data_IF_086591593062
#
_entry.id   IF_086591593062
#
_cell.length_a   1.000
_cell.length_b   1.000
_cell.length_c   1.000
_cell.angle_alpha   90.00
_cell.angle_beta   90.00
_cell.angle_gamma   90.00
#
_symmetry.space_group_name_H-M   'P 1'
#
loop_
_entity.id
_entity.type
_entity.pdbx_description
1 polymer ?
#
# COMPACT_ATOMS: atom_id res chain seq x y z
N UNK A 1 58.09 17.65 32.57
CA UNK A 1 56.95 18.78 32.28
C UNK A 1 56.41 18.74 31.12
N UNK A 2 55.80 17.94 31.06
CA UNK A 2 54.40 18.03 30.00
C UNK A 2 53.79 19.38 29.78
N UNK A 3 54.20 19.70 28.56
CA UNK A 3 53.57 21.06 28.13
C UNK A 3 51.73 20.14 27.61
N UNK A 4 50.98 20.97 28.61
CA UNK A 4 49.67 20.59 28.05
C UNK A 4 49.44 21.74 26.90
N UNK A 5 48.98 21.07 25.93
CA UNK A 5 48.89 22.09 24.49
C UNK A 5 47.21 21.95 24.67
N UNK A 6 46.86 23.41 25.13
CA UNK A 6 45.36 23.51 25.39
C UNK A 6 44.62 23.35 23.88
N UNK A 7 44.06 22.02 23.48
CA UNK A 7 43.59 22.30 22.22
C UNK A 7 42.14 23.28 22.37
N UNK A 8 41.72 24.39 21.51
CA UNK A 8 41.12 25.19 21.87
C UNK A 8 39.70 24.42 21.01
N UNK A 9 38.45 24.42 21.19
CA UNK A 9 37.36 24.16 21.01
C UNK A 9 37.40 25.41 19.73
N UNK A 10 37.42 24.44 18.08
CA UNK A 10 37.28 25.11 17.22
C UNK A 10 35.68 24.86 16.82
N UNK A 11 34.67 25.95 15.86
CA UNK A 11 33.82 25.72 15.46
C UNK A 11 33.96 25.98 14.11
N UNK A 12 33.83 24.94 13.60
CA UNK A 12 33.54 25.03 11.69
C UNK A 12 32.00 25.09 11.42
N UNK A 13 32.15 25.64 10.62
CA UNK A 13 30.79 25.74 9.65
C UNK A 13 31.11 25.22 8.02
N UNK A 14 29.71 24.37 7.51
CA UNK A 14 29.86 24.16 6.26
C UNK A 14 29.61 24.94 5.72
N UNK A 15 30.17 25.60 4.30
CA UNK A 15 29.79 26.81 3.53
C UNK A 15 30.03 26.40 2.30
N UNK A 16 29.39 26.94 1.43
CA UNK A 16 28.98 26.91 -0.30
C UNK A 16 28.25 25.85 -0.16
N UNK A 17 27.11 25.21 0.35
CA UNK A 17 26.26 24.44 0.09
C UNK A 17 24.97 25.35 -1.00
N UNK A 18 24.33 24.68 -2.00
CA UNK A 18 23.31 25.37 -2.99
C UNK A 18 22.20 24.72 -2.94
N UNK A 19 21.40 25.09 -2.04
CA UNK A 19 20.18 24.19 -2.66
C UNK A 19 19.64 23.49 -4.06
N UNK A 20 19.30 22.93 -4.19
CA UNK A 20 19.00 21.87 -5.54
C UNK A 20 17.81 22.64 -5.77
N UNK A 21 17.24 22.06 -7.24
CA UNK A 21 16.15 23.23 -7.90
C UNK A 21 14.88 22.98 -7.46
N UNK A 22 14.24 23.75 -7.47
CA UNK A 22 12.84 23.82 -7.31
C UNK A 22 11.97 22.44 -7.49
N UNK A 23 11.36 21.38 -6.81
CA UNK A 23 10.88 20.52 -7.17
C UNK A 23 9.84 20.93 -8.40
N UNK A 24 8.94 21.72 -8.73
CA UNK A 24 7.82 21.83 -9.15
C UNK A 24 8.63 22.70 -10.25
N UNK A 25 9.93 22.72 -10.73
CA UNK A 25 10.41 23.29 -11.73
C UNK A 25 11.16 22.00 -12.50
N UNK A 26 12.00 20.86 -12.15
CA UNK A 26 12.48 19.79 -12.45
C UNK A 26 11.65 18.98 -13.60
N UNK A 27 12.23 18.98 -14.97
CA UNK A 27 11.50 17.92 -15.94
C UNK A 27 11.38 16.62 -15.67
N UNK A 28 9.80 16.26 -16.05
CA UNK A 28 9.53 15.00 -15.59
C UNK A 28 10.78 13.68 -16.15
N UNK A 29 11.44 14.08 -17.05
CA UNK A 29 13.00 13.34 -17.37
C UNK A 29 13.16 12.99 -16.56
N UNK A 30 14.09 14.33 -15.78
CA UNK A 30 15.03 14.02 -14.56
C UNK A 30 14.20 12.99 -13.23
N UNK A 31 13.02 13.29 -13.19
CA UNK A 31 12.09 12.38 -11.76
C UNK A 31 11.88 11.01 -12.49
N UNK A 32 12.03 10.48 -13.45
CA UNK A 32 12.03 9.00 -14.56
C UNK A 32 13.47 8.32 -14.22
N UNK A 33 14.52 9.57 -14.27
CA UNK A 33 15.54 8.89 -13.95
C UNK A 33 16.07 8.60 -12.66
N UNK A 34 15.41 8.97 -11.60
CA UNK A 34 15.79 9.28 -10.15
C UNK A 34 14.90 8.06 -9.88
N UNK A 35 13.69 7.36 -10.45
CA UNK A 35 12.70 6.46 -9.69
C UNK A 35 13.27 5.30 -10.59
N UNK A 36 14.40 5.26 -11.72
CA UNK A 36 14.47 4.41 -12.46
C UNK A 36 16.02 3.70 -11.79
N UNK A 37 16.12 4.46 -10.64
CA UNK A 37 17.48 3.59 -9.81
C UNK A 37 16.47 2.82 -8.58
N UNK A 38 15.45 3.18 -8.88
CA UNK A 38 14.43 1.75 -7.62
C UNK A 38 13.83 0.28 -8.80
N UNK A 39 14.65 0.45 -10.24
CA UNK A 39 13.92 -0.46 -10.89
C UNK A 39 14.67 -2.33 -10.85
N UNK A 40 15.83 -2.26 -10.50
CA UNK A 40 16.24 -3.32 -9.43
C UNK A 40 15.84 -3.67 -8.36
N UNK A 41 15.36 -4.84 -8.68
CA UNK A 41 14.99 -5.65 -7.10
C UNK A 41 15.87 -6.15 -6.45
N UNK A 42 17.13 -6.26 -7.49
CA UNK A 42 18.07 -6.96 -6.55
C UNK A 42 19.10 -6.11 -6.24
N UNK A 43 19.21 -4.53 -6.34
CA UNK A 43 20.11 -3.43 -5.74
C UNK A 43 19.66 -3.01 -4.61
N UNK A 44 18.27 -3.06 -4.70
CA UNK A 44 17.51 -1.96 -3.64
C UNK A 44 15.89 -2.18 -3.14
N UNK A 45 16.20 -3.14 -2.08
CA UNK A 45 14.76 -3.62 -1.64
C UNK A 45 13.97 -2.64 -1.06
N UNK A 46 12.85 -2.73 -1.74
CA UNK A 46 11.84 -1.84 -1.20
C UNK A 46 10.29 -2.26 -1.09
N UNK A 47 9.20 -1.85 -0.40
CA UNK A 47 7.51 -2.34 -0.59
C UNK A 47 7.20 -1.28 -0.32
N UNK A 48 7.55 0.53 -0.44
CA UNK A 48 6.27 1.24 -0.56
C UNK A 48 6.88 2.54 -1.43
N UNK A 49 6.52 2.69 -2.58
CA UNK A 49 6.71 4.10 -3.39
C UNK A 49 6.02 5.31 -2.92
N UNK A 50 6.52 6.52 -3.22
CA UNK A 50 5.84 7.79 -2.87
C UNK A 50 6.06 8.34 -4.22
N UNK A 51 4.72 9.06 -4.80
CA UNK A 51 4.98 9.81 -5.68
C UNK A 51 5.03 11.18 -5.13
N UNK A 52 4.98 11.40 -3.90
CA UNK A 52 5.22 13.00 -3.27
C UNK A 52 4.29 13.90 -3.96
N UNK A 53 4.73 15.30 -4.18
CA UNK A 53 3.42 16.24 -4.85
C UNK A 53 3.45 15.78 -6.09
N UNK A 54 2.33 15.67 -6.20
CA UNK A 54 1.62 16.05 -8.04
C UNK A 54 2.07 17.28 -8.32
N UNK A 55 2.15 17.34 -9.19
CA UNK A 55 2.46 18.76 -10.41
C UNK A 55 0.98 19.02 -10.96
N UNK A 56 0.75 20.21 -11.05
CA UNK A 56 -0.55 20.48 -11.93
C UNK A 56 -0.55 19.80 -13.40
N UNK A 57 -1.78 20.05 -13.73
CA UNK A 57 -1.86 19.64 -15.12
C UNK A 57 -1.73 18.01 -15.48
N UNK A 58 -1.30 17.54 -16.36
CA UNK A 58 -0.80 16.36 -16.59
C UNK A 58 0.15 15.47 -16.24
N UNK A 59 1.06 16.48 -15.41
CA UNK A 59 2.35 16.30 -15.42
C UNK A 59 2.00 14.70 -13.75
N UNK A 60 1.28 15.23 -13.25
CA UNK A 60 1.31 13.93 -12.01
C UNK A 60 0.71 12.64 -12.22
N UNK A 61 0.00 13.10 -13.18
CA UNK A 61 -0.84 11.31 -13.64
C UNK A 61 0.73 11.18 -14.52
N UNK A 62 1.45 11.88 -15.10
CA UNK A 62 2.55 10.53 -15.95
C UNK A 62 3.37 10.57 -15.51
N UNK A 63 3.79 10.62 -13.83
CA UNK A 63 4.89 10.27 -13.27
C UNK A 63 4.41 9.04 -12.44
N UNK A 64 2.80 9.52 -12.15
CA UNK A 64 2.14 7.90 -11.48
C UNK A 64 2.44 6.98 -12.19
N UNK A 65 1.59 7.06 -13.76
CA UNK A 65 2.08 6.16 -14.62
C UNK A 65 3.21 5.46 -14.92
N UNK A 66 4.07 6.45 -14.90
CA UNK A 66 5.29 6.12 -15.08
C UNK A 66 6.42 4.65 -14.36
N UNK A 67 5.86 5.42 -13.26
CA UNK A 67 6.49 4.59 -11.83
C UNK A 67 5.55 3.45 -11.44
N UNK A 68 3.97 3.31 -12.02
CA UNK A 68 3.19 1.98 -11.93
C UNK A 68 3.78 1.39 -13.30
N UNK A 69 4.52 1.18 -14.45
CA UNK A 69 4.24 0.29 -15.52
C UNK A 69 6.15 0.19 -15.85
N UNK A 70 6.54 1.15 -15.21
CA UNK A 70 8.36 0.60 -14.85
C UNK A 70 8.98 0.24 -14.23
N UNK A 71 7.86 0.22 -12.87
CA UNK A 71 8.67 -0.13 -11.59
C UNK A 71 8.04 -0.83 -10.83
N UNK A 72 6.44 -0.99 -10.18
CA UNK A 72 5.79 -1.26 -9.62
C UNK A 72 5.25 -2.60 -10.53
N UNK A 73 5.02 -2.49 -11.74
CA UNK A 73 4.18 -3.62 -12.21
C UNK A 73 5.67 -4.35 -13.16
N UNK A 74 6.62 -3.58 -13.14
CA UNK A 74 7.94 -4.77 -13.52
C UNK A 74 8.45 -5.96 -11.79
N UNK A 75 8.77 -4.88 -11.03
CA UNK A 75 9.09 -5.86 -9.69
C UNK A 75 8.14 -6.26 -9.33
N UNK A 76 7.12 -6.14 -9.22
CA UNK A 76 5.70 -6.72 -8.57
C UNK A 76 5.80 -6.64 -6.61
N UNK A 77 6.99 -6.41 -6.49
CA UNK A 77 7.67 -6.30 -4.62
C UNK A 77 7.30 -5.25 -3.72
N UNK A 78 6.74 -3.99 -4.49
CA UNK A 78 6.31 -2.89 -4.05
C UNK A 78 4.75 -2.20 -4.31
N UNK A 79 4.31 -1.22 -3.28
CA UNK A 79 3.41 -0.59 -3.75
C UNK A 79 3.31 0.91 -4.01
N UNK A 80 2.90 1.88 -5.45
CA UNK A 80 3.15 3.08 -4.86
C UNK A 80 1.37 3.97 -4.45
N UNK A 81 1.61 4.95 -3.82
CA UNK A 81 0.90 5.90 -3.08
C UNK A 81 0.69 7.38 -3.81
N UNK A 82 -0.09 7.55 -4.43
CA UNK A 82 -0.40 8.64 -5.00
C UNK A 82 -1.70 9.34 -4.62
N UNK A 83 -1.39 10.61 -4.53
CA UNK A 83 -2.55 11.85 -4.43
C UNK A 83 -2.47 12.42 -6.09
N UNK A 84 -3.97 12.83 -5.68
CA UNK A 84 -4.23 13.98 -7.11
C UNK A 84 -3.40 15.23 -6.70
N UNK A 85 -3.71 16.17 -8.18
CA UNK A 85 -3.23 17.32 -8.30
C UNK A 85 -3.72 18.18 -7.05
N UNK A 86 -2.73 19.06 -6.75
CA UNK A 86 -2.75 20.37 -5.84
C UNK A 86 -4.05 20.94 -6.38
N UNK A 87 -4.63 21.49 -7.47
CA UNK A 87 -5.66 22.44 -7.93
C UNK A 87 -7.19 21.02 -8.20
N UNK A 88 -6.84 19.70 -8.00
CA UNK A 88 -8.34 19.43 -7.84
C UNK A 88 -8.94 19.23 -6.70
N UNK A 89 -8.14 19.85 -5.59
CA UNK A 89 -8.65 19.72 -4.53
C UNK A 89 -8.27 20.56 -3.61
N UNK A 90 -7.91 21.76 -3.60
CA UNK A 90 -6.97 23.14 -3.04
C UNK A 90 -7.83 23.75 -3.68
N UNK A 91 -8.92 24.71 -3.43
CA UNK A 91 -9.51 26.16 -4.13
C UNK A 91 -10.22 25.84 -5.29
N UNK A 92 -10.66 24.25 -4.93
CA UNK A 92 -12.31 23.80 -6.24
C UNK A 92 -13.42 23.30 -5.37
N UNK A 93 -13.70 24.49 -5.04
CA UNK A 93 -15.42 24.21 -4.04
C UNK A 93 -15.96 23.74 -5.25
N UNK A 94 -16.85 22.89 -4.68
CA UNK A 94 -17.93 21.65 -5.16
C UNK A 94 -17.16 21.35 -6.99
N UNK A 95 -15.91 20.72 -7.06
CA UNK A 95 -15.51 20.15 -8.24
C UNK A 95 -14.50 19.08 -7.66
N UNK A 96 -14.68 19.16 -6.43
CA UNK A 96 -13.46 18.37 -5.74
C UNK A 96 -13.66 16.68 -6.25
N UNK A 97 -15.01 16.17 -6.05
CA UNK A 97 -14.72 14.94 -6.60
C UNK A 97 -14.89 14.52 -8.27
N UNK A 98 -15.48 15.37 -8.96
CA UNK A 98 -15.12 15.30 -10.07
C UNK A 98 -13.85 14.99 -11.16
N UNK A 99 -13.15 16.14 -10.66
CA UNK A 99 -11.55 16.64 -10.53
C UNK A 99 -10.96 15.24 -10.15
N UNK A 100 -11.48 14.73 -8.86
CA UNK A 100 -10.24 13.42 -8.11
C UNK A 100 -10.57 12.17 -9.19
N UNK A 101 -11.43 12.08 -9.08
CA UNK A 101 -12.31 10.76 -10.01
C UNK A 101 -12.01 11.16 -11.52
N UNK A 102 -11.54 11.86 -12.38
CA UNK A 102 -11.05 12.76 -13.52
C UNK A 102 -9.43 12.39 -13.58
N UNK A 103 -8.73 12.46 -12.54
CA UNK A 103 -7.49 12.12 -12.31
C UNK A 103 -7.29 10.56 -12.24
N UNK A 104 -8.33 9.96 -11.41
CA UNK A 104 -7.76 8.64 -11.01
C UNK A 104 -8.35 8.24 -12.45
N UNK A 105 -8.74 8.62 -13.72
CA UNK A 105 -9.30 7.78 -14.74
C UNK A 105 -8.62 8.28 -15.52
N UNK A 106 -7.34 8.80 -15.72
CA UNK A 106 -6.51 8.97 -16.55
C UNK A 106 -4.96 8.23 -15.64
N UNK A 107 -5.19 7.29 -14.82
CA UNK A 107 -4.21 6.67 -14.09
C UNK A 107 -4.57 4.78 -14.55
N UNK A 108 -3.51 4.69 -14.76
CA UNK A 108 -2.88 3.13 -15.22
C UNK A 108 -4.06 2.19 -14.26
N UNK A 109 -4.29 1.11 -14.72
CA UNK A 109 -5.20 0.55 -13.56
C UNK A 109 -4.35 -0.69 -13.27
N UNK A 110 -3.56 -0.35 -11.80
CA UNK A 110 -2.52 -1.21 -10.84
C UNK A 110 -2.99 -2.04 -9.94
N UNK A 111 -3.22 -2.80 -9.20
CA UNK A 111 -2.90 -3.69 -7.88
C UNK A 111 -1.85 -3.46 -7.09
N UNK A 112 -1.01 -2.54 -7.80
CA UNK A 112 0.47 -1.87 -7.14
C UNK A 112 0.23 -0.38 -7.03
N UNK A 113 -0.57 -0.01 -7.10
CA UNK A 113 -1.05 1.32 -7.32
C UNK A 113 -2.56 1.93 -6.13
N UNK A 114 -1.79 2.97 -5.11
CA UNK A 114 -3.21 3.32 -4.22
C UNK A 114 -3.18 4.89 -4.26
N UNK A 115 -4.49 5.04 -4.34
CA UNK A 115 -4.53 6.28 -4.29
C UNK A 115 -5.81 7.22 -3.52
N UNK A 116 -4.97 8.10 -2.80
CA UNK A 116 -6.30 9.14 -1.67
C UNK A 116 -6.77 10.23 -2.68
N UNK A 117 -7.72 10.75 -1.18
CA UNK A 117 -8.33 12.03 -1.72
C UNK A 117 -8.03 13.34 -1.49
N UNK A 118 -6.70 13.49 -1.76
CA UNK A 118 -5.90 14.86 -1.50
C UNK A 118 -5.29 15.02 -0.47
N UNK A 119 -4.94 16.09 0.17
CA UNK A 119 -4.29 16.86 1.20
C UNK A 119 -4.02 17.42 2.46
N UNK A 120 -3.61 17.37 3.49
CA UNK A 120 -3.72 17.69 4.65
C UNK A 120 -2.60 19.50 4.91
N UNK A 121 -3.30 20.31 5.29
CA UNK A 121 -2.65 21.14 6.14
C UNK A 121 -1.56 20.97 7.38
N UNK A 122 -0.84 20.76 7.39
CA UNK A 122 0.40 21.14 8.42
C UNK A 122 1.01 22.14 9.27
N UNK A 123 1.38 21.78 10.04
CA UNK A 123 2.48 23.17 10.42
C UNK A 123 4.20 22.01 9.92
N UNK A 124 4.74 22.73 9.48
CA UNK A 124 6.36 22.40 9.37
C UNK A 124 7.07 23.18 10.60
N UNK A 125 7.60 22.86 11.54
CA UNK A 125 8.25 23.14 12.57
C UNK A 125 9.94 23.67 12.09
N UNK A 126 10.18 23.36 11.40
CA UNK A 126 11.86 23.94 10.85
C UNK A 126 11.69 25.17 9.83
N UNK A 127 10.69 25.02 9.49
CA UNK A 127 10.64 26.68 9.00
C UNK A 127 9.40 27.53 9.46
N UNK A 128 8.69 26.94 10.60
CA UNK A 128 7.43 27.84 11.66
C UNK A 128 7.02 28.05 10.09
N UNK A 129 6.19 27.67 9.56
CA UNK A 129 4.94 27.54 8.40
C UNK A 129 3.90 26.49 8.52
N UNK A 130 2.55 26.88 8.01
CA UNK A 130 1.64 25.72 7.76
C UNK A 130 1.72 25.55 6.25
N UNK A 131 1.90 24.55 5.75
CA UNK A 131 2.18 23.88 4.02
C UNK A 131 1.06 23.00 3.77
N UNK A 132 0.77 22.62 2.63
CA UNK A 132 -0.50 21.62 2.27
C UNK A 132 0.93 20.99 1.66
N UNK A 133 0.27 19.36 2.22
CA UNK A 133 1.07 18.22 1.86
C UNK A 133 0.41 17.11 1.30
N UNK A 134 0.24 16.10 0.46
CA UNK A 134 -0.69 15.52 0.15
C UNK A 134 -0.36 14.64 0.85
N UNK A 135 -1.14 13.52 0.65
CA UNK A 135 -1.62 12.64 1.88
C UNK A 135 -0.61 11.22 1.67
N UNK A 136 -0.08 11.03 0.36
CA UNK A 136 0.43 9.93 -0.22
C UNK A 136 1.04 9.12 0.58
N UNK A 137 2.49 9.91 1.62
CA UNK A 137 2.90 9.64 2.30
C UNK A 137 2.67 9.07 3.47
N UNK A 138 1.55 10.00 4.15
CA UNK A 138 0.76 9.24 5.34
C UNK A 138 0.24 8.23 5.82
N UNK A 139 -0.24 7.51 4.18
CA UNK A 139 -1.23 6.29 4.04
C UNK A 139 0.10 5.14 3.89
N UNK A 140 1.31 5.59 3.42
CA UNK A 140 2.36 4.47 3.43
C UNK A 140 2.90 4.52 4.98
N UNK A 141 3.44 5.59 5.58
CA UNK A 141 3.35 5.38 6.87
C UNK A 141 2.20 4.84 7.67
N UNK A 142 0.57 4.79 6.97
CA UNK A 142 -0.06 3.97 7.77
C UNK A 142 0.08 2.54 7.79
N UNK A 143 0.39 2.34 6.20
CA UNK A 143 0.87 0.76 6.26
C UNK A 143 1.96 0.59 7.09
N UNK A 144 3.56 0.79 6.81
CA UNK A 144 4.52 0.73 7.65
C UNK A 144 4.42 0.81 8.94
N UNK A 145 3.61 1.53 9.69
CA UNK A 145 3.14 1.34 11.54
C UNK A 145 1.86 0.21 11.60
N UNK A 146 1.48 -0.11 10.45
CA UNK A 146 0.26 -1.52 10.53
C UNK A 146 1.65 -2.69 10.56
N UNK A 147 2.56 -2.62 9.54
CA UNK A 147 3.98 -3.68 9.87
C UNK A 147 3.98 -3.79 11.02
N UNK A 148 4.58 -2.68 12.00
CA UNK A 148 5.02 -2.66 13.27
C UNK A 148 4.24 -3.41 14.42
N UNK A 149 2.40 -2.90 14.18
CA UNK A 149 1.59 -2.83 15.40
C UNK A 149 1.07 -3.91 15.15
N UNK A 150 1.22 -4.93 14.03
CA UNK A 150 -0.15 -5.62 13.60
C UNK A 150 0.51 -6.76 12.73
N UNK A 151 0.42 -7.14 11.35
CA UNK A 151 1.37 -7.79 9.97
C UNK A 151 1.03 -6.62 8.45
N UNK A 152 1.72 -7.35 7.76
CA UNK A 152 1.28 -6.41 6.40
C UNK A 152 -0.15 -6.69 5.47
N UNK A 153 -0.93 -7.77 6.30
CA UNK A 153 -2.10 -8.36 5.61
C UNK A 153 -3.28 -7.71 6.51
N UNK A 154 -3.48 -6.88 7.30
CA UNK A 154 -3.93 -5.74 7.88
C UNK A 154 -4.27 -4.58 7.32
N UNK A 155 -5.76 -4.24 7.10
CA UNK A 155 -5.95 -2.83 6.28
C UNK A 155 -5.29 -1.96 7.39
N UNK A 156 -4.42 -0.72 6.55
CA UNK A 156 -4.41 0.15 7.21
C UNK A 156 -5.51 0.97 7.72
N UNK A 157 -6.53 1.11 6.72
CA UNK A 157 -7.88 2.10 7.24
C UNK A 157 -8.52 1.50 8.46
N UNK A 158 -9.22 2.72 9.12
CA UNK A 158 -10.48 2.70 10.05
C UNK A 158 -9.99 2.97 11.39
N UNK A 159 -11.06 3.33 12.28
CA UNK A 159 -10.64 3.47 13.33
C UNK A 159 -9.52 3.08 14.22
N UNK A 160 -8.66 2.05 14.16
CA UNK A 160 -7.75 1.26 14.71
C UNK A 160 -6.16 1.47 14.55
N UNK A 161 -6.60 1.83 12.97
CA UNK A 161 -4.82 1.52 12.47
C UNK A 161 -4.93 2.75 11.58
N UNK A 162 -5.99 3.98 10.95
CA UNK A 162 -5.75 4.97 9.75
C UNK A 162 -5.65 6.12 10.00
N UNK A 163 -5.85 6.26 11.63
CA UNK A 163 -5.32 7.48 12.07
C UNK A 163 -4.55 8.34 11.54
N UNK A 164 -4.33 9.52 10.81
CA UNK A 164 -3.67 10.37 10.43
C UNK A 164 -3.14 11.35 11.26
N UNK A 165 -1.98 11.36 12.05
CA UNK A 165 -1.52 12.96 12.63
C UNK A 165 -1.36 14.24 11.85
N UNK A 166 -0.71 14.79 13.09
CA UNK A 166 -0.33 16.32 12.42
C UNK A 166 -1.44 17.14 11.42
N UNK A 167 -2.68 17.21 11.73
CA UNK A 167 -3.52 17.45 10.63
C UNK A 167 -3.71 18.63 11.37
N UNK A 168 -3.85 19.85 10.77
CA UNK A 168 -4.61 21.07 10.99
C UNK A 168 -5.98 21.31 10.87
N UNK A 169 -6.28 20.77 9.20
CA UNK A 169 -7.27 20.71 8.48
C UNK A 169 -7.22 19.90 6.82
N UNK A 170 -8.09 18.88 6.69
CA UNK A 170 -8.05 18.72 5.41
C UNK A 170 -8.33 19.84 4.18
N UNK A 171 -7.70 19.36 2.68
CA UNK A 171 -8.23 20.59 1.79
C UNK A 171 -9.62 20.33 1.27
N UNK A 172 -9.80 19.02 1.83
CA UNK A 172 -11.27 18.56 1.15
C UNK A 172 -12.03 17.38 2.51
N UNK A 173 -12.64 17.28 2.92
CA UNK A 173 -13.69 16.68 3.74
C UNK A 173 -14.99 16.01 3.05
N UNK A 174 -14.90 14.78 2.45
CA UNK A 174 -16.19 14.51 1.78
C UNK A 174 -17.44 14.23 2.42
N UNK A 175 -18.29 14.35 2.00
CA UNK A 175 -19.87 13.93 2.84
C UNK A 175 -20.17 12.84 2.65
N UNK A 176 -20.58 11.73 3.32
CA UNK A 176 -20.92 10.17 2.71
C UNK A 176 -21.13 9.82 1.64
N UNK A 177 -22.37 10.92 0.25
CA UNK A 177 -22.40 10.42 -0.55
C UNK A 177 -21.09 10.57 -1.40
N UNK A 178 -20.49 11.69 -1.60
CA UNK A 178 -19.34 12.19 -2.15
C UNK A 178 -18.15 10.57 -1.50
N UNK A 179 -18.00 10.25 -0.38
CA UNK A 179 -17.59 9.55 -0.26
C UNK A 179 -17.82 8.43 -0.69
N UNK A 180 -18.69 7.81 -0.85
CA UNK A 180 -19.17 6.30 -2.07
C UNK A 180 -19.07 6.66 -3.16
N UNK A 181 -19.04 7.59 -3.87
CA UNK A 181 -18.66 7.82 -5.22
C UNK A 181 -17.16 7.85 -5.60
N UNK A 182 -16.19 8.24 -4.67
CA UNK A 182 -14.49 8.24 -4.78
C UNK A 182 -14.42 6.90 -4.86
N UNK A 183 -14.99 6.29 -3.47
CA UNK A 183 -14.44 4.58 -2.83
C UNK A 183 -15.14 3.89 -4.15
N UNK A 184 -16.20 4.14 -5.07
CA UNK A 184 -16.86 3.32 -6.14
C UNK A 184 -15.73 3.41 -7.18
N UNK A 185 -14.83 4.22 -7.66
CA UNK A 185 -14.16 5.08 -8.44
C UNK A 185 -12.83 4.28 -8.16
N UNK A 186 -12.52 3.36 -7.25
CA UNK A 186 -10.88 3.06 -6.50
C UNK A 186 -9.88 3.84 -5.67
N UNK A 187 -10.85 5.12 -5.19
CA UNK A 187 -10.11 6.05 -4.54
C UNK A 187 -10.06 5.98 -3.30
N UNK A 188 -9.34 6.13 -2.28
CA UNK A 188 -9.17 6.34 -0.93
C UNK A 188 -9.59 7.18 -0.24
N UNK A 189 -10.74 7.36 0.41
CA UNK A 189 -11.33 9.02 1.16
C UNK A 189 -10.62 8.95 2.66
N UNK A 190 -9.99 10.51 2.71
CA UNK A 190 -9.56 10.39 3.84
C UNK A 190 -10.67 11.52 4.35
N UNK A 191 -11.23 11.35 5.83
CA UNK A 191 -12.40 12.07 6.37
C UNK A 191 -12.03 12.38 7.90
N UNK A 192 -12.74 13.70 8.05
CA UNK A 192 -12.14 13.82 9.43
C UNK A 192 -13.51 13.57 10.12
N UNK A 193 -13.42 13.27 11.40
CA UNK A 193 -14.86 12.88 11.75
C UNK A 193 -14.55 13.49 13.62
N UNK A 194 -15.70 14.08 14.11
CA UNK A 194 -15.62 15.03 14.55
C UNK A 194 -15.84 13.65 16.22
N UNK A 195 -14.70 14.33 17.30
CA UNK A 195 -13.83 13.37 18.53
C UNK A 195 -13.40 11.96 17.58
N UNK A 196 -13.30 11.80 16.71
CA UNK A 196 -12.12 10.72 16.45
C UNK A 196 -11.04 10.79 15.64
N UNK A 197 -11.22 12.28 15.48
CA UNK A 197 -9.96 13.01 14.39
C UNK A 197 -9.93 12.28 12.43
N UNK A 198 -8.20 12.78 11.98
CA UNK A 198 -8.33 12.59 10.65
C UNK A 198 -8.40 10.80 9.96
N UNK A 199 -8.96 10.10 9.93
CA UNK A 199 -8.68 8.92 9.37
C UNK A 199 -8.75 8.24 7.74
N UNK A 200 -7.94 7.43 7.51
CA UNK A 200 -7.85 6.62 5.89
C UNK A 200 -9.41 5.85 6.42
N UNK A 201 -10.27 6.01 5.14
CA UNK A 201 -11.99 5.50 5.11
C UNK A 201 -11.96 4.48 4.19
N UNK A 202 -10.58 3.76 3.68
CA UNK A 202 -10.93 3.34 2.27
C UNK A 202 -9.96 2.51 2.08
N UNK A 203 -9.73 1.14 1.44
CA UNK A 203 -7.91 -0.02 1.57
C UNK A 203 -8.67 -0.55 0.01
N UNK A 204 -8.70 0.21 -0.86
CA UNK A 204 -8.91 -0.21 -2.45
C UNK A 204 -7.38 0.19 -2.29
N UNK A 205 -6.67 -0.98 -3.97
CA UNK A 205 -5.82 -0.78 -4.93
C UNK A 205 -6.54 0.13 -5.98
N UNK A 206 -5.61 0.76 -7.12
CA UNK A 206 -6.40 1.26 -8.13
C UNK A 206 -6.61 0.17 -9.35
N UNK A 207 -6.91 -1.08 -9.30
CA UNK A 207 -6.96 -2.22 -10.18
C UNK A 207 -8.23 -2.04 -10.76
N UNK A 208 -9.43 -1.43 -10.45
CA UNK A 208 -10.49 -0.67 -11.22
C UNK A 208 -11.31 -1.98 -12.07
N UNK A 209 -11.65 -2.98 -11.04
CA UNK A 209 -11.73 -4.41 -11.47
C UNK A 209 -12.19 -5.28 -10.62
N UNK A 210 -13.35 -5.52 -9.83
CA UNK A 210 -13.45 -6.55 -9.18
C UNK A 210 -12.53 -7.73 -8.59
N UNK A 211 -11.52 -8.24 -7.99
CA UNK A 211 -10.18 -9.03 -7.73
C UNK A 211 -10.08 -9.72 -6.54
N UNK A 212 -9.09 -10.40 -5.82
CA UNK A 212 -8.97 -10.57 -5.02
C UNK A 212 -7.51 -9.64 -4.22
N UNK A 213 -7.35 -8.88 -5.71
CA UNK A 213 -6.47 -7.76 -5.16
C UNK A 213 -6.67 -6.52 -5.73
N UNK A 214 -7.88 -6.32 -5.14
CA UNK A 214 -8.49 -4.86 -5.15
C UNK A 214 -8.80 -4.40 -4.27
N UNK A 215 -7.69 -5.22 -2.95
CA UNK A 215 -7.34 -4.68 -1.33
C UNK A 215 -6.11 -4.19 -1.31
N UNK A 216 -5.61 -3.44 -0.87
CA UNK A 216 -4.31 -3.07 0.00
C UNK A 216 -3.45 -4.09 0.71
N UNK A 217 -4.69 -4.68 1.52
CA UNK A 217 -4.05 -5.69 3.07
C UNK A 217 -3.69 -7.22 1.85
N UNK A 218 -4.52 -7.50 1.11
CA UNK A 218 -4.37 -8.54 0.27
C UNK A 218 -3.05 -8.15 -1.00
N UNK A 219 -3.13 -7.07 -1.55
CA UNK A 219 -1.92 -7.46 -2.23
C UNK A 219 -0.63 -6.84 -1.61
N UNK A 220 -0.54 -6.34 -0.24
CA UNK A 220 0.60 -6.46 0.53
C UNK A 220 0.68 -8.20 1.25
N UNK A 221 -0.30 -8.46 1.57
CA UNK A 221 0.41 -9.72 1.75
C UNK A 221 1.02 -10.68 0.84
N UNK A 222 0.39 -10.55 -0.41
CA UNK A 222 0.81 -11.67 -1.21
C UNK A 222 2.66 -11.05 -1.85
N UNK A 223 2.82 -9.91 -1.89
CA UNK A 223 4.25 -9.15 -2.10
C UNK A 223 5.19 -10.09 -1.05
N UNK A 224 4.70 -10.14 0.31
CA UNK A 224 5.21 -10.47 1.61
C UNK A 224 5.73 -11.75 1.63
N UNK A 225 4.30 -12.68 0.93
CA UNK A 225 4.80 -14.26 0.49
C UNK A 225 5.59 -14.29 -0.48
N UNK A 226 5.56 -13.69 -1.25
CA UNK A 226 6.12 -13.60 -2.81
C UNK A 226 7.51 -13.46 -2.24
N UNK A 227 8.14 -12.02 -1.72
CA UNK A 227 9.39 -12.01 -1.46
C UNK A 227 10.24 -13.05 -0.34
N UNK A 228 8.87 -14.02 0.64
CA UNK A 228 9.81 -14.57 1.90
C UNK A 228 10.15 -16.20 0.98
N UNK A 229 9.27 -16.20 0.19
CA UNK A 229 8.85 -17.28 -0.89
C UNK A 229 10.16 -17.95 -1.81
N UNK A 230 10.20 -16.53 -2.58
CA UNK A 230 11.08 -16.37 -3.60
C UNK A 230 12.54 -16.59 -2.87
N UNK A 231 12.80 -15.78 -1.99
CA UNK A 231 14.00 -15.90 -1.15
C UNK A 231 14.27 -17.68 -1.05
N UNK A 232 13.42 -18.35 -0.17
CA UNK A 232 13.32 -19.70 0.07
C UNK A 232 13.83 -20.48 -1.45
N UNK A 233 13.19 -20.27 -1.96
CA UNK A 233 13.65 -20.76 -3.82
C UNK A 233 14.92 -20.79 -4.40
N UNK A 234 15.73 -19.61 -4.00
CA UNK A 234 16.88 -19.55 -4.24
C UNK A 234 17.87 -20.69 -3.74
N UNK A 235 17.46 -21.51 -2.91
CA UNK A 235 18.28 -22.00 -1.86
C UNK A 235 17.99 -23.43 -2.89
N UNK A 236 17.04 -23.09 -3.55
CA UNK A 236 16.99 -24.85 -4.37
C UNK A 236 16.93 -25.13 -5.87
N UNK A 237 18.21 -23.89 -6.14
CA UNK A 237 18.80 -23.56 -7.43
C UNK A 237 19.69 -24.19 -7.80
N UNK A 238 19.93 -24.83 -8.78
CA UNK A 238 20.96 -26.15 -9.11
C UNK A 238 21.14 -27.09 -8.06
N UNK A 239 20.04 -28.01 -7.38
CA UNK A 239 19.56 -28.74 -6.91
C UNK A 239 19.04 -29.70 -7.81
N UNK A 240 18.89 -31.03 -7.89
CA UNK A 240 18.15 -32.31 -8.83
C UNK A 240 17.00 -31.91 -8.60
N UNK A 241 15.91 -31.66 -9.25
CA UNK A 241 14.68 -31.98 -9.34
C UNK A 241 14.05 -33.31 -9.12
N UNK A 242 14.17 -33.67 -7.82
CA UNK A 242 13.70 -35.22 -7.68
C UNK A 242 12.81 -35.09 -6.33
N UNK A 243 12.04 -36.14 -5.68
CA UNK A 243 11.29 -36.28 -4.49
C UNK A 243 11.77 -35.54 -3.34
N UNK A 244 12.89 -35.67 -3.42
CA UNK A 244 13.02 -35.20 -2.14
C UNK A 244 13.86 -33.74 -2.20
N UNK A 245 14.15 -33.20 -3.34
CA UNK A 245 14.29 -31.70 -3.07
C UNK A 245 12.80 -31.00 -3.32
N UNK A 246 11.95 -31.81 -4.24
CA UNK A 246 10.69 -31.36 -3.83
C UNK A 246 9.60 -31.01 -2.80
N UNK A 247 10.51 -32.30 -1.73
CA UNK A 247 9.41 -32.74 -0.71
C UNK A 247 10.34 -31.52 0.50
N UNK A 248 11.45 -31.34 0.35
CA UNK A 248 12.17 -30.61 0.83
C UNK A 248 11.97 -29.02 0.93
N UNK A 249 11.39 -28.76 -0.67
CA UNK A 249 10.64 -26.87 -0.60
C UNK A 249 9.46 -27.05 -0.17
N UNK A 250 8.74 -27.95 0.13
CA UNK A 250 7.24 -28.10 0.17
C UNK A 250 7.39 -27.70 2.15
N UNK A 251 8.46 -28.62 2.78
CA UNK A 251 8.63 -28.70 4.19
C UNK A 251 9.04 -26.76 4.78
N UNK A 252 9.85 -26.33 3.88
CA UNK A 252 10.20 -25.64 4.36
C UNK A 252 8.95 -24.61 4.41
N UNK A 253 8.24 -24.07 2.77
CA UNK A 253 6.88 -23.16 2.72
C UNK A 253 6.08 -23.53 3.81
N UNK A 254 5.50 -24.74 4.25
CA UNK A 254 3.93 -25.38 4.73
C UNK A 254 4.20 -24.92 6.25
N UNK A 255 5.45 -24.49 6.69
CA UNK A 255 5.18 -23.86 8.14
C UNK A 255 4.99 -22.64 8.21
N UNK A 256 6.27 -22.12 7.12
CA UNK A 256 6.00 -20.41 7.39
C UNK A 256 4.18 -19.79 6.67
N UNK A 257 3.49 -20.62 5.72
CA UNK A 257 2.15 -20.66 5.54
C UNK A 257 1.37 -20.66 6.86
N UNK A 258 1.79 -21.36 7.43
CA UNK A 258 1.06 -22.03 8.34
C UNK A 258 0.76 -21.28 9.86
N UNK A 259 2.33 -20.34 9.74
CA UNK A 259 2.43 -19.19 10.62
C UNK A 259 1.28 -17.95 10.23
N UNK A 260 1.69 -17.81 8.72
CA UNK A 260 0.82 -16.67 8.42
C UNK A 260 -1.05 -17.20 8.74
N UNK A 261 -1.40 -17.82 8.53
CA UNK A 261 -2.52 -18.57 8.94
C UNK A 261 -3.06 -18.56 10.00
N UNK A 262 -2.11 -18.73 11.00
CA UNK A 262 -2.41 -18.76 12.97
C UNK A 262 -2.50 -17.30 13.11
N UNK A 263 -1.73 -16.37 12.51
CA UNK A 263 -1.94 -14.66 12.49
C UNK A 263 -2.74 -14.41 11.62
N UNK A 264 -3.84 -15.06 11.19
CA UNK A 264 -5.05 -14.44 10.50
C UNK A 264 -4.73 -13.79 9.03
N UNK A 265 -3.56 -14.15 8.14
CA UNK A 265 -3.26 -13.52 6.85
C UNK A 265 -4.20 -14.29 5.70
N UNK A 266 -4.44 -15.23 5.87
CA UNK A 266 -4.68 -16.73 5.08
C UNK A 266 -6.03 -17.48 6.01
N UNK A 267 -6.81 -17.72 4.88
CA UNK A 267 -7.96 -18.66 5.65
C UNK A 267 -7.84 -19.84 4.98
N UNK A 268 -6.94 -20.45 4.18
CA UNK A 268 -6.47 -21.71 4.38
C UNK A 268 -5.52 -21.52 2.41
N UNK A 269 -4.93 -22.58 2.58
CA UNK A 269 -3.47 -22.50 1.77
C UNK A 269 -3.15 -24.00 0.95
N UNK A 270 -2.77 -24.71 -0.10
CA UNK A 270 -2.21 -25.50 -0.58
C UNK A 270 -1.23 -25.49 -1.22
N UNK A 271 0.02 -26.25 -0.60
CA UNK A 271 2.02 -26.49 -1.66
C UNK A 271 0.92 -27.73 -2.34
N UNK A 272 1.39 -27.42 -3.76
CA UNK A 272 1.55 -28.40 -4.66
C UNK A 272 2.97 -28.22 -5.52
N UNK A 273 3.82 -29.50 -5.41
CA UNK A 273 5.15 -29.30 -5.37
C UNK A 273 5.47 -30.87 -5.97
N UNK A 274 4.95 -31.95 -6.65
CA UNK A 274 5.07 -33.17 -6.89
C UNK A 274 5.41 -33.54 -8.18
N UNK A 275 4.89 -35.07 -8.63
CA UNK A 275 5.15 -35.59 -9.62
C UNK A 275 3.74 -34.61 -10.70
N UNK A 276 2.72 -34.45 -10.27
CA UNK A 276 2.09 -33.89 -11.06
C UNK A 276 2.16 -32.30 -11.79
N UNK A 277 3.14 -31.46 -11.23
CA UNK A 277 3.36 -30.21 -11.65
C UNK A 277 4.95 -30.27 -12.40
N UNK A 278 5.60 -31.61 -11.88
CA UNK A 278 6.85 -31.55 -12.15
C UNK A 278 7.28 -32.92 -13.27
N UNK A 279 6.69 -32.91 -13.54
CA UNK A 279 6.48 -33.65 -15.50
C UNK A 279 7.70 -34.36 -15.76
N UNK A 280 8.42 -35.52 -16.51
CA UNK A 280 9.41 -35.68 -16.83
C UNK A 280 9.60 -34.58 -18.11
N UNK A 281 8.68 -33.48 -19.05
CA UNK A 281 8.96 -32.62 -19.81
C UNK A 281 9.49 -31.08 -18.74
N UNK A 282 9.15 -31.22 -17.96
CA UNK A 282 9.20 -29.88 -17.40
C UNK A 282 11.22 -30.24 -16.25
N UNK A 283 11.01 -31.54 -15.92
CA UNK A 283 12.41 -31.97 -15.33
C UNK A 283 13.83 -32.00 -16.33
N UNK A 284 13.02 -32.43 -17.80
CA UNK A 284 13.97 -32.49 -18.66
C UNK A 284 14.21 -31.05 -19.54
N UNK A 285 13.35 -30.09 -19.10
CA UNK A 285 13.53 -28.89 -19.38
C UNK A 285 14.51 -27.51 -18.12
N UNK A 286 14.95 -28.65 -17.11
CA UNK A 286 15.96 -28.14 -16.09
C UNK A 286 14.62 -27.22 -15.22
N UNK A 287 13.61 -27.03 -15.21
CA UNK A 287 12.22 -26.42 -14.62
C UNK A 287 12.29 -27.02 -13.36
N UNK A 288 11.55 -26.25 -12.03
CA UNK A 288 11.24 -26.72 -11.03
C UNK A 288 9.88 -26.05 -10.98
N UNK A 289 8.61 -26.56 -10.78
CA UNK A 289 7.83 -26.04 -10.46
C UNK A 289 6.66 -26.04 -9.08
N UNK A 290 6.35 -25.00 -8.57
CA UNK A 290 6.02 -25.10 -6.97
C UNK A 290 4.62 -23.93 -7.31
N UNK A 291 3.42 -24.84 -7.16
CA UNK A 291 1.95 -23.98 -6.99
C UNK A 291 2.01 -23.87 -5.17
N UNK A 292 1.37 -22.56 -5.42
CA UNK A 292 1.07 -22.19 -4.39
C UNK A 292 -0.27 -21.48 -4.10
N UNK A 293 -1.42 -22.03 -3.47
CA UNK A 293 -2.77 -22.16 -3.66
C UNK A 293 -3.15 -21.33 -2.03
N UNK A 294 -3.62 -20.09 -2.66
CA UNK A 294 -4.03 -18.64 -1.03
C UNK A 294 -5.32 -18.49 -1.21
N UNK A 295 -6.02 -18.93 -0.12
CA UNK A 295 -7.27 -17.72 0.31
C UNK A 295 -6.81 -16.86 1.46
N UNK A 296 -6.72 -15.49 0.47
CA UNK A 296 -6.92 -14.58 1.63
C UNK A 296 -7.34 -14.13 2.60
N UNK A 297 -7.24 -13.50 3.78
CA UNK A 297 -8.34 -13.22 4.66
C UNK A 297 -8.89 -11.58 3.83
N UNK A 298 -9.46 -11.49 4.10
CA UNK A 298 -10.68 -10.16 3.63
C UNK A 298 -11.16 -9.16 4.90
N UNK A 299 -10.74 -8.12 4.46
CA UNK A 299 -11.27 -6.83 5.43
C UNK A 299 -12.43 -6.69 5.54
N UNK A 300 -13.39 -6.25 6.47
CA UNK A 300 -14.70 -6.05 6.70
C UNK A 300 -15.25 -4.65 6.22
N UNK A 301 -15.20 -4.17 5.22
CA UNK A 301 -16.08 -2.82 4.25
C UNK A 301 -17.36 -2.18 4.66
N UNK A 302 -18.04 -2.97 5.11
CA UNK A 302 -19.65 -2.84 4.97
C UNK A 302 -20.09 -3.68 6.38
N UNK A 303 -21.19 -3.17 7.05
CA UNK A 303 -21.40 -3.51 8.41
C UNK A 303 -22.93 -3.62 8.39
N UNK A 304 -23.77 -4.17 7.98
CA UNK A 304 -25.09 -4.42 8.23
C UNK A 304 -25.77 -4.62 9.63
N UNK A 305 -26.07 -3.46 10.16
CA UNK A 305 -27.06 -4.05 12.01
C UNK A 305 -28.35 -3.93 11.47
N UNK A 306 -29.13 -5.20 11.51
CA UNK A 306 -30.86 -5.19 11.73
C UNK A 306 -31.07 -4.97 12.88
N UNK A 307 -32.11 -3.97 13.26
CA UNK A 307 -32.53 -3.97 14.87
C UNK A 307 -33.94 -4.53 14.74
N UNK A 308 -34.87 -5.56 15.36
CA UNK A 308 -35.82 -6.44 15.23
C UNK A 308 -36.52 -5.90 16.45
N UNK A 309 -37.86 -4.94 16.36
CA UNK A 309 -38.43 -4.60 17.49
C UNK A 309 -38.93 -5.95 17.53
N UNK A 310 -39.51 -6.40 19.17
CA UNK A 310 -40.41 -7.41 18.84
C UNK A 310 -41.44 -7.44 20.04
N UNK A 311 -42.53 -8.04 19.80
CA UNK A 311 -43.79 -7.47 20.71
C UNK A 311 -43.32 -8.27 21.91
N UNK A 312 -43.74 -7.83 23.33
CA UNK A 312 -43.63 -8.74 24.58
C UNK A 312 -44.37 -10.30 24.32
N UNK A 313 -43.98 -11.19 24.73
CA UNK A 313 -44.55 -12.62 24.79
C UNK A 313 -44.31 -13.22 23.13
N UNK A 314 -43.58 -12.76 22.43
CA UNK A 314 -42.75 -13.36 21.30
C UNK A 314 -41.32 -14.17 21.72
N UNK A 315 -41.64 -15.72 21.21
CA UNK A 315 -39.82 -16.03 21.78
C UNK A 315 -39.07 -15.49 20.73
N UNK A 316 -37.74 -15.36 20.97
CA UNK A 316 -36.86 -14.81 20.19
C UNK A 316 -37.02 -15.86 18.99
N UNK A 317 -36.71 -17.42 19.71
CA UNK A 317 -36.40 -18.86 18.70
C UNK A 317 -37.30 -18.88 17.30
N UNK A 318 -38.43 -18.22 17.64
CA UNK A 318 -40.02 -18.01 16.69
C UNK A 318 -39.16 -17.52 15.46
N UNK A 319 -38.61 -16.22 15.81
CA UNK A 319 -38.28 -15.18 14.63
C UNK A 319 -37.14 -15.54 13.97
N UNK A 320 -35.88 -16.15 14.55
CA UNK A 320 -34.73 -16.64 14.01
C UNK A 320 -35.45 -17.66 12.79
N UNK A 321 -36.39 -19.06 13.14
CA UNK A 321 -36.76 -20.12 12.64
C UNK A 321 -37.36 -19.85 11.17
N UNK A 322 -38.00 -18.36 11.47
CA UNK A 322 -38.87 -17.70 10.34
C UNK A 322 -37.72 -17.40 8.57
N UNK A 323 -36.30 -17.05 9.03
CA UNK A 323 -35.16 -16.75 8.29
C UNK A 323 -34.57 -17.80 7.76
N UNK A 324 -35.15 -18.83 7.97
CA UNK A 324 -33.75 -19.98 7.18
C UNK A 324 -34.73 -20.48 6.08
#
# INVERSE_FOLDING_TARGET
IASSTNVEASTYYFVGGQDGLDEDNVELSVLYKAYDQFMNANDVDISLVLQGKARGGEYGQHLANYIIDNICEHRKDCVLFVSPDFNDVINNLYQEVDDIIAFRNAITNSSYAVIDSGYKYMYDRYNDVYRWVPLNGDIAGLCARTDDVADPWYSPAGYNRGIIKNVAKLAYNPSQAERDSLYKSDINPVINIQGSGTLLYGDKTALGKPSAFDRINVRRLFIVLEKAIALAAKYTLFEFNDAFTRTQFRNLIEPYLRDVQGRRGIYDFKVVCDETNNTPEVIDGNRFVGDIYIKPARSINFIQLNFIAVRTGVSFNEIIGLRQ
#
